data_IF_510087576579
#
_entry.id   IF_510087576579
#
_cell.length_a   1.000
_cell.length_b   1.000
_cell.length_c   1.000
_cell.angle_alpha   90.00
_cell.angle_beta   90.00
_cell.angle_gamma   90.00
#
_symmetry.space_group_name_H-M   'P 1'
#
loop_
_entity.id
_entity.type
_entity.pdbx_description
1 polymer ?
#
# COMPACT_ATOMS: atom_id res chain seq x y z
N UNK A 1 8.74 -6.47 9.05
CA UNK A 1 7.80 -7.56 9.53
C UNK A 1 6.45 -6.74 8.30
N UNK A 2 6.82 -7.34 7.34
CA UNK A 2 5.31 -6.88 6.58
C UNK A 2 4.18 -7.80 7.33
N UNK A 3 3.16 -7.25 8.31
CA UNK A 3 2.18 -7.78 8.29
C UNK A 3 1.34 -8.22 7.61
N UNK A 4 0.52 -9.67 7.40
CA UNK A 4 -0.29 -9.68 6.42
C UNK A 4 -1.28 -8.85 6.50
N UNK A 5 -1.80 -8.04 7.18
CA UNK A 5 -2.81 -7.12 6.88
C UNK A 5 -2.36 -6.17 6.40
N UNK A 6 -0.93 -6.37 6.19
CA UNK A 6 -0.71 -4.54 5.13
C UNK A 6 -1.04 -4.97 3.96
N UNK A 7 -0.39 -6.60 3.34
CA UNK A 7 -0.18 -7.12 1.99
C UNK A 7 -2.00 -7.08 1.80
N UNK A 8 -3.12 -7.49 2.59
CA UNK A 8 -4.20 -7.47 2.74
C UNK A 8 -4.85 -6.09 2.18
N UNK A 9 -4.52 -4.99 2.95
CA UNK A 9 -4.59 -4.11 2.67
C UNK A 9 -4.68 -3.17 1.40
N UNK A 10 -3.12 -3.21 0.91
CA UNK A 10 -2.69 -3.29 -0.68
C UNK A 10 -3.66 -4.20 -1.82
N UNK A 11 -3.84 -5.34 -1.68
CA UNK A 11 -4.91 -5.50 -2.06
C UNK A 11 -6.76 -5.53 -2.57
N UNK A 12 -6.47 -3.95 -1.35
CA UNK A 12 -8.04 -3.83 -1.51
C UNK A 12 -9.07 -4.87 -0.70
N UNK A 13 -8.38 -6.07 -0.12
CA UNK A 13 -9.01 -7.27 0.94
C UNK A 13 -9.09 -7.04 2.20
N UNK A 14 -8.63 -5.47 2.76
CA UNK A 14 -8.99 -4.79 3.87
C UNK A 14 -8.89 -3.67 3.96
N UNK A 15 -10.07 -2.53 4.56
CA UNK A 15 -10.12 -0.92 4.85
C UNK A 15 -8.93 -0.90 6.01
N UNK A 16 -7.90 0.17 5.27
CA UNK A 16 -6.80 0.28 5.98
C UNK A 16 -7.15 1.23 7.43
N UNK A 17 -8.34 1.75 6.80
CA UNK A 17 -8.78 3.08 7.89
C UNK A 17 -9.85 2.17 9.06
N UNK A 18 -10.67 1.32 8.59
CA UNK A 18 -11.28 0.79 9.68
C UNK A 18 -10.74 -0.82 9.71
N UNK A 19 -10.06 -1.34 10.00
CA UNK A 19 -9.09 -2.57 9.76
C UNK A 19 -10.37 -3.37 9.43
N UNK A 20 -11.29 -3.77 8.79
CA UNK A 20 -12.49 -4.65 8.27
C UNK A 20 -12.08 -4.82 6.79
N UNK A 21 -12.53 -6.59 6.83
CA UNK A 21 -12.60 -7.21 5.54
C UNK A 21 -13.18 -6.98 4.53
N UNK A 22 -13.05 -6.19 3.29
CA UNK A 22 -13.85 -6.50 2.29
C UNK A 22 -14.43 -7.23 1.83
N UNK A 23 -14.11 -8.61 2.37
CA UNK A 23 -15.04 -9.45 1.98
C UNK A 23 -15.51 -10.50 3.53
N UNK A 24 -16.28 -11.31 3.20
CA UNK A 24 -16.68 -12.50 4.15
C UNK A 24 -15.54 -13.06 4.85
N UNK A 25 -15.09 -13.07 6.22
CA UNK A 25 -13.83 -13.97 6.67
C UNK A 25 -13.63 -15.44 5.95
N UNK A 26 -14.95 -16.11 6.02
CA UNK A 26 -14.71 -17.65 4.91
C UNK A 26 -14.73 -17.42 3.79
N UNK A 27 -14.95 -16.51 2.72
CA UNK A 27 -14.46 -16.36 1.39
C UNK A 27 -12.79 -15.99 1.21
N UNK A 28 -12.42 -15.02 2.16
CA UNK A 28 -11.22 -15.22 2.07
C UNK A 28 -10.02 -15.97 2.35
N UNK A 29 -10.62 -16.72 3.85
CA UNK A 29 -9.90 -17.88 3.84
C UNK A 29 -9.82 -18.98 2.46
N UNK A 30 -11.13 -19.63 2.34
CA UNK A 30 -11.17 -20.30 0.83
C UNK A 30 -10.55 -19.26 -0.16
N UNK A 31 -10.31 -18.25 -0.34
CA UNK A 31 -9.45 -18.05 -1.74
C UNK A 31 -7.56 -18.02 -1.41
N UNK A 32 -7.51 -18.11 0.10
CA UNK A 32 -6.28 -17.90 0.44
C UNK A 32 -5.94 -19.65 0.33
N UNK A 33 -6.64 -20.27 0.50
CA UNK A 33 -6.45 -21.27 0.94
C UNK A 33 -6.18 -22.51 -0.80
N UNK A 34 -7.10 -21.63 -1.77
CA UNK A 34 -7.10 -21.91 -3.02
C UNK A 34 -5.92 -21.64 -3.76
N UNK A 35 -5.36 -20.53 -3.07
CA UNK A 35 -3.85 -19.77 -3.54
C UNK A 35 -2.54 -21.05 -2.56
N UNK A 36 -2.65 -20.89 -2.01
CA UNK A 36 -2.01 -22.13 -1.22
C UNK A 36 -1.70 -23.65 -1.97
N UNK A 37 -2.68 -24.14 -2.65
CA UNK A 37 -2.57 -24.86 -3.49
C UNK A 37 -1.71 -24.75 -5.30
N UNK A 38 -1.61 -23.49 -5.65
CA UNK A 38 -0.86 -23.68 -6.98
C UNK A 38 0.61 -24.11 -6.61
N UNK A 39 0.55 -24.79 -7.11
CA UNK A 39 2.29 -25.93 -7.21
C UNK A 39 2.86 -25.07 -8.34
N UNK A 40 2.48 -24.10 -9.14
CA UNK A 40 2.95 -23.84 -10.64
C UNK A 40 4.09 -22.66 -10.20
N UNK A 41 5.22 -23.08 -10.55
CA UNK A 41 6.14 -21.92 -9.97
C UNK A 41 6.63 -20.62 -10.97
N UNK A 42 5.70 -20.58 -12.24
CA UNK A 42 5.72 -19.76 -13.05
C UNK A 42 4.69 -18.59 -12.62
N UNK A 43 3.87 -19.10 -12.06
CA UNK A 43 2.59 -18.00 -11.41
C UNK A 43 3.54 -17.32 -10.08
N UNK A 44 4.11 -17.92 -9.35
CA UNK A 44 4.92 -17.33 -8.40
C UNK A 44 5.92 -16.06 -8.90
N UNK A 45 6.17 -16.58 -9.60
CA UNK A 45 7.15 -15.49 -10.65
C UNK A 45 6.37 -14.29 -11.02
N UNK A 46 5.35 -14.79 -11.54
CA UNK A 46 4.62 -13.64 -12.06
C UNK A 46 4.21 -12.59 -11.11
N UNK A 47 3.54 -13.40 -9.90
CA UNK A 47 2.63 -12.28 -9.00
C UNK A 47 4.43 -11.57 -8.23
N UNK A 48 5.28 -12.10 -8.20
CA UNK A 48 6.26 -11.43 -7.49
C UNK A 48 6.62 -10.07 -7.78
N UNK A 49 6.48 -10.27 -9.41
CA UNK A 49 7.07 -9.06 -10.36
C UNK A 49 5.87 -8.43 -10.32
N UNK A 50 4.79 -8.68 -10.15
CA UNK A 50 3.24 -7.80 -10.17
C UNK A 50 3.50 -7.05 -8.55
N UNK A 51 3.63 -7.81 -7.67
CA UNK A 51 3.97 -7.45 -6.51
C UNK A 51 4.84 -5.84 -5.94
N UNK A 52 6.06 -6.13 -6.11
CA UNK A 52 7.19 -5.56 -6.51
C UNK A 52 6.54 -4.12 -6.98
N UNK A 53 6.02 -4.14 -8.55
CA UNK A 53 5.77 -3.43 -8.82
C UNK A 53 4.95 -2.41 -7.92
N UNK A 54 3.84 -2.93 -7.56
CA UNK A 54 2.82 -2.03 -6.88
C UNK A 54 3.48 -1.57 -5.39
N UNK A 55 4.19 -2.51 -5.05
CA UNK A 55 5.39 -1.73 -3.86
C UNK A 55 5.83 -0.59 -3.95
N UNK A 56 6.78 -0.96 -5.34
CA UNK A 56 7.69 0.48 -5.45
C UNK A 56 6.94 1.30 -5.74
N UNK A 57 5.63 1.56 -6.24
CA UNK A 57 4.87 2.64 -6.99
C UNK A 57 4.12 3.62 -5.18
N UNK A 58 3.88 2.48 -3.93
CA UNK A 58 3.15 2.71 -3.31
C UNK A 58 4.59 3.37 -2.59
N UNK A 59 5.74 3.02 -2.25
CA UNK A 59 7.00 3.61 -1.83
C UNK A 59 7.28 5.10 -2.84
N UNK A 60 7.20 4.77 -4.08
CA UNK A 60 7.24 6.18 -4.47
C UNK A 60 6.65 7.34 -4.06
N UNK A 61 4.66 6.94 -3.96
CA UNK A 61 4.14 7.95 -3.67
C UNK A 61 4.09 8.09 -2.12
N UNK A 62 4.47 7.43 -1.33
CA UNK A 62 5.05 8.15 -0.04
C UNK A 62 6.20 8.82 0.15
N UNK A 63 7.19 8.90 -0.84
CA UNK A 63 8.34 9.56 -0.41
C UNK A 63 8.65 10.89 -1.72
N UNK A 64 7.11 11.22 -2.44
CA UNK A 64 6.57 12.72 -2.81
C UNK A 64 5.89 13.57 -1.45
N UNK A 65 5.45 13.35 -0.42
CA UNK A 65 5.04 14.02 0.78
C UNK A 65 6.00 14.99 1.32
N UNK A 66 6.49 15.42 0.96
CA UNK A 66 7.76 16.62 1.56
C UNK A 66 7.30 18.30 1.34
N UNK A 67 6.44 18.43 2.14
CA UNK A 67 6.35 19.66 3.18
C UNK A 67 6.44 21.08 2.15
N UNK A 68 5.71 21.11 1.13
CA UNK A 68 6.29 22.26 1.04
C UNK A 68 5.31 23.38 1.53
N UNK A 69 4.70 23.38 2.51
CA UNK A 69 4.44 24.54 3.62
C UNK A 69 4.60 24.71 4.73
N UNK A 70 5.32 26.12 4.40
CA UNK A 70 5.23 27.35 5.49
C UNK A 70 6.90 27.96 5.63
N UNK A 71 6.13 29.41 5.27
CA UNK A 71 7.11 30.02 5.58
C UNK A 71 7.12 31.84 5.40
N UNK A 72 6.20 32.23 4.29
CA UNK A 72 6.24 33.56 4.14
C UNK A 72 5.92 34.12 5.40
N UNK A 73 6.34 35.05 5.66
CA UNK A 73 6.75 35.81 6.67
C UNK A 73 7.48 37.05 6.72
N UNK A 74 7.15 38.44 5.83
CA UNK A 74 6.98 39.91 7.00
C UNK A 74 8.62 40.36 6.44
N UNK A 75 9.02 40.90 5.37
CA UNK A 75 9.90 42.14 5.43
C UNK A 75 9.60 42.93 5.45
N UNK A 76 9.56 43.67 6.97
CA UNK A 76 8.99 44.98 7.09
C UNK A 76 9.67 46.09 6.69
N UNK A 77 8.88 47.30 5.89
CA UNK A 77 9.54 48.69 6.29
C UNK A 77 10.93 49.11 6.10
N UNK A 78 10.93 49.49 5.00
CA UNK A 78 12.27 50.28 4.79
C UNK A 78 11.74 51.39 3.54
N UNK A 79 11.67 52.61 4.29
CA UNK A 79 11.30 53.94 2.98
C UNK A 79 12.31 55.17 3.98
N UNK A 80 12.82 55.97 3.00
CA UNK A 80 13.97 56.54 3.25
C UNK A 80 13.32 58.02 4.40
#
# INVERSE_FOLDING_TARGET
MFQAAGLLGLAGLLDTKTGELARKPAALLGALLGLAQVEDPRRWEEWEIKGASLLAERQAKKGGRKDDGGGSIESAHQSP
#
